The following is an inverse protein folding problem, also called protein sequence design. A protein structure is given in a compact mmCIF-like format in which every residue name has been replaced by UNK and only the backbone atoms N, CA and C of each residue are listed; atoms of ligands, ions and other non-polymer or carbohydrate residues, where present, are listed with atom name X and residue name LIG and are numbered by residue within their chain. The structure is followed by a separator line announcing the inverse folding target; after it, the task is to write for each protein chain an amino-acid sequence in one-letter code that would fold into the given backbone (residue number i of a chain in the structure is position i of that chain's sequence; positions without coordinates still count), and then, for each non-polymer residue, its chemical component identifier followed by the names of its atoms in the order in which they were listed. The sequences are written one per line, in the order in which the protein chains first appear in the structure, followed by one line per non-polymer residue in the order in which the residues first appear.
data_IF_388137978962
#
_entry.id   IF_388137978962
#
_cell.length_a   1.000
_cell.length_b   1.000
_cell.length_c   1.000
_cell.angle_alpha   90.00
_cell.angle_beta   90.00
_cell.angle_gamma   90.00
#
_symmetry.space_group_name_H-M   'P 1'
#
loop_
_entity.id
_entity.type
_entity.pdbx_description
1 polymer ?
#
# COMPACT_ATOMS: atom_id res chain seq x y z
N UNK A 1 -31.23 64.46 70.41
CA UNK A 1 -29.73 64.18 69.37
C UNK A 1 -30.81 63.06 68.80
N UNK A 2 -31.71 63.39 68.30
CA UNK A 2 -32.40 62.42 67.17
C UNK A 2 -32.79 61.05 66.97
N UNK A 3 -33.99 60.85 66.26
CA UNK A 3 -34.58 60.74 65.22
C UNK A 3 -34.36 58.86 65.07
N UNK A 4 -35.16 58.05 64.85
CA UNK A 4 -36.24 58.00 64.49
C UNK A 4 -36.65 57.09 62.80
N UNK A 5 -36.76 55.70 63.16
CA UNK A 5 -37.32 55.13 61.96
C UNK A 5 -37.61 53.77 62.24
N UNK A 6 -38.58 53.16 62.35
CA UNK A 6 -39.29 51.59 62.24
C UNK A 6 -38.97 51.39 60.87
N UNK A 7 -38.81 50.32 61.09
CA UNK A 7 -39.20 49.42 59.94
C UNK A 7 -39.48 47.81 60.14
N UNK A 8 -41.07 47.64 59.60
CA UNK A 8 -41.37 46.53 59.61
C UNK A 8 -40.78 45.20 58.82
N UNK A 9 -40.13 44.35 59.34
CA UNK A 9 -39.77 42.93 58.38
C UNK A 9 -40.67 41.76 59.15
N UNK A 10 -41.98 41.64 58.46
CA UNK A 10 -42.54 40.64 58.33
C UNK A 10 -41.81 39.33 58.15
N UNK A 11 -41.90 38.49 58.44
CA UNK A 11 -41.08 36.95 57.96
C UNK A 11 -41.02 36.59 56.54
N UNK A 12 -40.44 36.42 55.68
CA UNK A 12 -40.54 36.16 54.32
C UNK A 12 -41.13 34.80 54.25
N UNK A 13 -42.65 34.50 53.55
CA UNK A 13 -42.52 32.88 53.32
C UNK A 13 -41.72 32.30 52.87
N UNK A 14 -41.98 30.66 53.73
CA UNK A 14 -41.03 29.88 53.23
C UNK A 14 -40.72 29.73 51.69
N UNK A 15 -39.61 29.49 51.25
CA UNK A 15 -39.31 29.21 49.84
C UNK A 15 -39.28 28.20 49.02
N UNK A 16 -40.93 27.52 49.51
CA UNK A 16 -41.42 25.86 48.74
C UNK A 16 -42.21 25.85 47.92
N UNK A 17 -42.29 27.17 46.92
CA UNK A 17 -43.81 26.95 45.88
C UNK A 17 -43.90 27.97 44.80
N UNK A 18 -42.39 27.70 43.80
CA UNK A 18 -42.15 28.21 42.90
C UNK A 18 -41.41 27.33 41.61
N UNK A 19 -40.87 26.15 42.11
CA UNK A 19 -40.64 25.02 40.99
C UNK A 19 -41.40 24.84 40.07
N UNK A 20 -42.07 25.60 39.45
CA UNK A 20 -42.64 25.26 38.00
C UNK A 20 -42.03 25.97 37.01
N UNK A 21 -41.00 24.93 36.46
CA UNK A 21 -40.05 25.23 35.09
C UNK A 21 -39.78 26.28 34.09
N UNK A 22 -38.78 27.14 34.97
CA UNK A 22 -37.91 27.99 33.75
C UNK A 22 -37.04 27.36 32.53
N UNK A 23 -37.32 26.56 32.22
CA UNK A 23 -36.16 26.41 30.78
C UNK A 23 -35.84 27.80 29.96
N UNK A 24 -33.91 27.87 30.14
CA UNK A 24 -33.79 28.88 29.44
C UNK A 24 -34.20 28.41 27.65
N UNK A 25 -34.70 29.58 26.64
CA UNK A 25 -34.68 29.46 25.41
C UNK A 25 -33.68 28.58 24.92
N UNK A 26 -33.95 27.37 23.90
CA UNK A 26 -33.17 26.61 23.35
C UNK A 26 -32.27 27.00 22.65
N UNK A 27 -30.99 27.15 22.91
CA UNK A 27 -30.10 27.21 21.89
C UNK A 27 -29.23 26.56 21.01
N UNK A 28 -29.86 26.23 19.80
CA UNK A 28 -29.92 25.76 18.50
C UNK A 28 -28.57 26.09 17.99
N UNK A 29 -27.69 26.99 18.45
CA UNK A 29 -26.67 27.14 17.83
C UNK A 29 -26.23 27.33 16.08
N UNK A 30 -27.34 27.86 15.86
CA UNK A 30 -27.50 28.05 14.17
C UNK A 30 -27.69 26.59 13.45
N UNK A 31 -28.00 25.63 14.06
CA UNK A 31 -28.55 24.19 13.40
C UNK A 31 -30.28 24.52 13.21
N UNK A 32 -30.30 23.56 12.32
CA UNK A 32 -32.03 24.06 11.80
C UNK A 32 -33.09 22.35 11.81
N UNK A 33 -33.94 22.53 12.45
CA UNK A 33 -34.73 21.36 12.85
C UNK A 33 -35.89 21.44 11.52
N UNK A 34 -36.40 19.62 11.48
CA UNK A 34 -37.44 19.64 10.21
C UNK A 34 -38.32 18.25 11.29
N UNK A 35 -39.63 18.60 11.42
CA UNK A 35 -40.43 17.69 12.15
C UNK A 35 -40.17 17.02 11.17
N UNK A 36 -41.16 15.32 11.95
CA UNK A 36 -41.73 14.56 11.01
C UNK A 36 -42.29 13.60 11.72
N UNK A 37 -43.15 12.33 11.38
CA UNK A 37 -43.74 11.25 12.26
C UNK A 37 -42.93 9.95 11.36
N UNK A 38 -42.47 8.99 12.08
CA UNK A 38 -41.99 7.86 12.01
C UNK A 38 -43.19 6.25 12.34
N UNK A 39 -43.72 5.90 12.03
CA UNK A 39 -44.17 4.60 12.76
C UNK A 39 -42.99 2.89 12.60
N UNK A 40 -42.71 2.50 13.60
CA UNK A 40 -42.06 1.43 13.89
C UNK A 40 -42.86 0.27 13.80
N UNK A 41 -42.36 -0.63 13.25
CA UNK A 41 -42.90 -1.82 13.98
C UNK A 41 -41.84 -2.82 15.03
N UNK A 42 -42.35 -3.26 15.97
CA UNK A 42 -41.50 -3.66 17.27
C UNK A 42 -40.51 -5.21 17.08
N UNK A 43 -39.78 -5.25 17.62
CA UNK A 43 -39.39 -6.35 17.76
C UNK A 43 -39.70 -7.84 18.62
N UNK A 44 -39.16 -8.78 18.60
CA UNK A 44 -39.95 -10.16 19.81
C UNK A 44 -39.83 -9.54 20.63
N UNK A 45 -39.02 -8.58 21.77
CA UNK A 45 -38.52 -8.28 22.73
C UNK A 45 -39.34 -6.93 22.89
N UNK A 46 -40.32 -6.79 21.96
CA UNK A 46 -41.04 -5.33 22.05
C UNK A 46 -40.51 -4.12 22.43
N UNK A 47 -39.04 -4.05 21.95
CA UNK A 47 -38.11 -2.80 21.55
C UNK A 47 -38.35 -2.25 20.17
N UNK A 48 -37.56 -1.04 20.04
CA UNK A 48 -37.18 -0.31 18.60
C UNK A 48 -35.78 -0.47 18.57
N UNK A 49 -35.25 -0.07 19.53
CA UNK A 49 -33.68 -0.05 19.35
C UNK A 49 -33.32 0.97 19.87
N UNK A 50 -33.57 2.47 20.18
CA UNK A 50 -33.22 3.33 20.37
C UNK A 50 -32.53 3.97 21.95
N UNK A 51 -31.70 4.51 22.38
CA UNK A 51 -31.28 4.93 23.53
C UNK A 51 -31.24 6.58 23.32
N UNK A 52 -32.07 6.73 24.67
CA UNK A 52 -32.84 8.61 25.00
C UNK A 52 -31.78 9.15 26.18
N UNK A 53 -31.62 10.53 25.90
CA UNK A 53 -30.67 11.49 26.48
C UNK A 53 -31.90 12.39 26.82
N UNK A 54 -31.14 13.32 27.60
CA UNK A 54 -31.85 14.47 28.00
C UNK A 54 -33.23 14.45 29.08
N UNK A 55 -34.71 15.31 29.01
CA UNK A 55 -35.16 14.98 29.92
C UNK A 55 -35.82 15.78 30.75
N UNK A 56 -36.73 15.99 31.39
CA UNK A 56 -36.89 16.77 32.56
C UNK A 56 -35.83 16.25 33.62
N UNK A 57 -35.69 16.81 34.92
CA UNK A 57 -35.97 18.29 35.31
C UNK A 57 -34.72 18.88 34.33
N UNK A 58 -33.49 18.10 34.41
CA UNK A 58 -32.56 19.44 33.82
C UNK A 58 -32.80 19.85 32.40
N UNK A 59 -32.97 18.86 31.31
CA UNK A 59 -33.20 19.15 29.79
C UNK A 59 -34.53 19.73 29.54
N UNK A 60 -34.30 20.67 28.41
CA UNK A 60 -36.07 20.82 27.99
C UNK A 60 -36.21 20.02 26.82
N UNK A 61 -35.33 19.04 26.10
CA UNK A 61 -35.22 18.22 25.04
C UNK A 61 -35.09 16.82 25.33
N UNK A 62 -35.85 15.69 24.81
CA UNK A 62 -35.12 14.58 25.13
C UNK A 62 -34.84 13.96 23.34
N UNK A 63 -33.91 13.25 23.47
CA UNK A 63 -32.85 13.06 21.97
C UNK A 63 -32.38 11.88 22.35
N UNK A 64 -32.19 11.23 20.80
CA UNK A 64 -31.73 9.89 20.72
C UNK A 64 -30.00 9.87 20.65
N UNK A 65 -30.02 9.33 21.90
CA UNK A 65 -28.58 9.17 21.80
C UNK A 65 -27.53 8.01 21.14
N UNK A 66 -28.30 7.44 20.70
CA UNK A 66 -28.12 6.27 19.59
C UNK A 66 -28.73 5.27 19.06
N UNK A 67 -28.72 5.03 17.98
CA UNK A 67 -29.70 3.75 17.51
C UNK A 67 -28.76 2.56 17.21
N UNK A 68 -29.53 1.42 17.43
CA UNK A 68 -28.50 -0.06 17.79
C UNK A 68 -28.81 -0.33 16.35
N UNK A 69 -27.64 -1.30 15.83
CA UNK A 69 -27.55 -1.91 14.42
C UNK A 69 -28.50 -3.16 14.74
N UNK A 70 -29.35 -3.69 13.74
CA UNK A 70 -30.24 -4.79 13.70
C UNK A 70 -31.05 -4.68 14.04
N UNK A 71 -31.77 -3.61 14.47
CA UNK A 71 -32.87 -3.30 15.48
C UNK A 71 -33.80 -2.16 14.37
N UNK A 72 -35.34 -2.44 14.74
CA UNK A 72 -35.95 -1.93 14.01
C UNK A 72 -35.70 -0.40 13.74
N UNK A 73 -35.62 0.18 14.70
CA UNK A 73 -35.21 2.01 14.38
C UNK A 73 -34.03 1.92 12.97
N UNK A 74 -33.22 0.98 13.12
CA UNK A 74 -32.03 1.62 12.39
C UNK A 74 -32.28 0.37 10.70
N UNK A 75 -33.45 -0.51 11.14
CA UNK A 75 -34.07 -1.13 10.16
C UNK A 75 -34.60 0.56 8.84
N UNK A 76 -35.91 0.92 10.14
CA UNK A 76 -36.79 1.82 9.51
C UNK A 76 -35.97 3.38 8.85
N UNK A 77 -34.66 3.34 9.68
CA UNK A 77 -33.68 4.20 8.85
C UNK A 77 -33.67 5.82 9.31
N UNK A 78 -35.21 6.03 9.44
CA UNK A 78 -35.42 7.52 9.37
C UNK A 78 -35.00 8.05 10.82
N UNK A 79 -35.01 7.71 12.10
CA UNK A 79 -34.14 7.92 13.10
C UNK A 79 -32.79 7.67 13.33
N UNK A 80 -31.96 8.78 13.81
CA UNK A 80 -30.64 9.03 13.85
C UNK A 80 -30.26 9.88 15.34
N UNK A 81 -29.09 9.51 15.73
CA UNK A 81 -28.34 10.21 17.04
C UNK A 81 -28.71 11.75 17.05
N UNK A 82 -28.85 12.48 17.97
CA UNK A 82 -28.65 13.78 18.04
C UNK A 82 -30.37 14.43 17.98
N UNK A 83 -30.87 13.58 17.31
CA UNK A 83 -32.81 13.76 16.48
C UNK A 83 -33.23 14.23 18.13
N UNK A 84 -34.12 14.94 18.12
CA UNK A 84 -34.96 15.40 18.90
C UNK A 84 -36.44 14.22 18.70
N UNK A 85 -36.91 14.17 20.34
CA UNK A 85 -37.96 13.22 20.42
C UNK A 85 -39.03 14.11 21.01
N UNK A 86 -40.19 14.40 20.05
CA UNK A 86 -41.06 15.82 20.27
C UNK A 86 -42.47 14.51 20.94
N UNK A 87 -43.13 13.45 20.28
CA UNK A 87 -43.75 12.75 20.50
C UNK A 87 -44.15 11.41 20.68
N UNK A 88 -44.69 10.74 21.46
CA UNK A 88 -45.43 8.94 21.30
C UNK A 88 -46.58 8.94 21.21
N UNK A 89 -46.59 8.21 19.61
CA UNK A 89 -48.46 7.94 19.90
C UNK A 89 -49.03 8.95 19.80
N UNK A 90 -49.12 10.30 19.03
CA UNK A 90 -49.35 11.73 19.19
C UNK A 90 -49.62 12.31 20.58
N UNK A 91 -49.20 11.69 21.58
CA UNK A 91 -48.60 12.47 23.15
C UNK A 91 -47.58 12.87 22.82
N UNK A 92 -47.15 14.09 23.11
CA UNK A 92 -46.10 15.30 23.46
C UNK A 92 -45.67 14.30 24.46
N UNK A 93 -44.16 14.22 24.29
CA UNK A 93 -43.23 14.12 25.77
C UNK A 93 -42.12 15.04 26.27
N UNK A 94 -42.76 16.87 25.70
CA UNK A 94 -42.24 17.49 26.33
C UNK A 94 -42.28 17.88 27.66
N UNK A 95 -41.81 17.83 28.68
CA UNK A 95 -41.46 17.85 30.07
C UNK A 95 -41.38 16.49 31.07
N UNK A 96 -41.28 15.73 29.94
CA UNK A 96 -41.26 14.37 30.61
C UNK A 96 -39.86 13.85 31.01
N UNK A 97 -39.87 12.97 31.94
CA UNK A 97 -38.50 12.08 31.76
C UNK A 97 -38.02 11.31 30.84
N UNK A 98 -36.74 10.67 31.18
CA UNK A 98 -36.38 9.45 29.95
C UNK A 98 -37.32 8.22 30.02
N UNK A 99 -37.27 7.72 31.57
CA UNK A 99 -37.58 7.03 31.76
C UNK A 99 -39.44 6.87 31.37
N UNK A 100 -40.35 7.80 31.78
CA UNK A 100 -41.81 7.97 31.05
C UNK A 100 -41.53 7.73 29.81
N UNK A 101 -40.81 8.57 28.74
CA UNK A 101 -40.87 7.96 27.72
C UNK A 101 -40.53 6.84 26.91
N UNK A 102 -39.46 5.92 27.41
CA UNK A 102 -39.04 4.82 27.69
C UNK A 102 -40.78 4.14 28.21
N UNK A 103 -41.02 3.84 29.39
CA UNK A 103 -42.31 3.57 29.51
C UNK A 103 -43.49 3.79 28.29
N UNK A 104 -43.25 4.95 27.77
CA UNK A 104 -44.48 5.36 26.82
C UNK A 104 -44.26 4.16 25.55
N UNK A 105 -43.23 4.32 25.26
CA UNK A 105 -42.41 3.16 24.04
C UNK A 105 -43.11 1.82 24.09
N UNK A 106 -42.93 1.66 25.59
CA UNK A 106 -42.59 0.04 26.03
C UNK A 106 -44.43 -0.24 25.77
N UNK A 107 -45.28 0.45 26.04
CA UNK A 107 -46.69 0.32 26.67
C UNK A 107 -47.24 -0.36 25.63
N UNK A 108 -46.71 0.44 23.80
CA UNK A 108 -47.47 -0.12 22.91
C UNK A 108 -47.06 -1.49 22.61
N UNK A 109 -48.48 -2.05 21.77
CA UNK A 109 -48.31 -3.50 21.33
C UNK A 109 -47.27 -3.48 20.77
N UNK A 110 -47.39 -3.56 19.04
CA UNK A 110 -46.93 -3.93 17.88
C UNK A 110 -46.29 -2.74 17.20
N UNK A 111 -46.76 -1.44 17.02
CA UNK A 111 -46.30 -0.50 16.43
C UNK A 111 -46.23 0.83 17.62
N UNK A 112 -45.28 1.70 17.28
CA UNK A 112 -45.28 2.92 18.11
C UNK A 112 -45.23 3.78 16.83
N UNK A 113 -45.61 4.82 17.00
CA UNK A 113 -45.46 6.47 16.27
C UNK A 113 -44.70 7.22 17.23
N UNK A 114 -43.19 7.73 16.56
CA UNK A 114 -43.00 8.55 17.30
C UNK A 114 -42.73 9.84 15.97
N UNK A 115 -42.93 10.78 16.95
CA UNK A 115 -42.86 12.17 16.22
C UNK A 115 -41.47 12.90 16.79
N UNK A 116 -40.71 13.11 15.93
CA UNK A 116 -39.19 13.54 15.81
C UNK A 116 -38.94 15.22 15.11
N UNK A 117 -38.41 15.63 15.82
CA UNK A 117 -37.04 16.60 14.96
C UNK A 117 -36.08 16.83 14.10
N UNK A 118 -35.58 16.02 13.23
CA UNK A 118 -34.83 16.22 12.70
C UNK A 118 -33.30 17.10 12.80
N UNK A 119 -32.18 16.45 13.30
CA UNK A 119 -31.36 17.74 13.71
C UNK A 119 -30.27 17.54 12.62
N UNK A 120 -30.45 19.18 12.12
CA UNK A 120 -29.76 19.21 10.15
C UNK A 120 -28.59 20.06 11.13
N UNK A 121 -27.48 19.20 11.42
CA UNK A 121 -25.69 19.29 11.98
C UNK A 121 -25.08 19.27 10.82
N UNK A 122 -24.33 20.46 10.45
CA UNK A 122 -23.11 20.33 9.79
C UNK A 122 -21.89 19.37 10.34
N UNK A 123 -21.43 18.26 10.08
CA UNK A 123 -20.55 17.54 10.18
C UNK A 123 -19.03 18.39 10.59
N UNK A 124 -19.08 19.20 9.58
CA UNK A 124 -17.16 20.41 9.66
C UNK A 124 -17.61 21.01 10.89
N UNK A 125 -19.05 21.49 11.64
CA UNK A 125 -19.20 22.02 12.93
C UNK A 125 -18.83 21.51 14.53
N UNK A 126 -18.47 19.91 14.08
CA UNK A 126 -18.01 18.73 14.80
C UNK A 126 -16.46 18.62 15.09
N UNK A 127 -16.25 19.49 13.81
CA UNK A 127 -14.36 18.81 13.67
C UNK A 127 -13.78 20.24 14.35
N UNK A 128 -13.86 20.15 15.76
CA UNK A 128 -12.82 20.96 16.51
C UNK A 128 -11.78 20.29 16.52
N UNK A 129 -10.65 21.68 16.94
CA UNK A 129 -8.98 21.43 17.18
C UNK A 129 -9.09 19.90 18.23
N UNK A 130 -10.04 19.94 19.17
CA UNK A 130 -10.09 18.96 20.31
C UNK A 130 -10.31 18.00 19.58
N UNK A 131 -10.80 17.37 18.77
CA UNK A 131 -11.30 16.06 18.20
C UNK A 131 -10.07 15.77 17.16
N UNK A 132 -9.22 16.99 16.64
CA UNK A 132 -8.25 16.91 15.82
C UNK A 132 -6.94 16.08 16.54
N UNK A 133 -6.76 17.21 18.03
CA UNK A 133 -5.80 16.57 19.31
C UNK A 133 -5.89 15.54 19.50
N UNK A 134 -7.18 15.36 20.07
CA UNK A 134 -7.60 13.67 20.26
C UNK A 134 -7.20 12.27 19.14
N UNK A 135 -7.16 12.60 17.95
CA UNK A 135 -7.07 11.77 16.74
C UNK A 135 -5.55 11.46 16.78
N UNK A 136 -4.66 12.77 16.64
CA UNK A 136 -3.26 12.76 17.45
C UNK A 136 -2.74 11.75 17.96
N UNK A 137 -3.37 11.83 19.17
CA UNK A 137 -3.30 11.50 20.47
C UNK A 137 -3.68 10.12 20.31
N UNK A 138 -4.53 9.44 19.57
CA UNK A 138 -4.66 7.63 19.37
C UNK A 138 -3.67 7.42 18.18
N UNK A 139 -3.23 8.12 17.40
CA UNK A 139 -2.17 7.56 16.28
C UNK A 139 -1.01 7.93 16.85
N UNK A 140 -0.61 8.39 17.99
CA UNK A 140 1.17 8.20 18.66
C UNK A 140 0.70 7.01 19.55
N UNK A 141 -0.40 6.68 20.28
CA UNK A 141 -0.51 6.06 21.38
C UNK A 141 -0.23 4.27 20.41
N UNK A 142 -1.07 4.42 19.51
CA UNK A 142 -1.11 3.11 18.72
C UNK A 142 0.34 2.10 18.22
N UNK A 143 1.12 2.95 18.38
CA UNK A 143 2.69 2.68 17.89
C UNK A 143 3.18 2.59 19.13
N UNK A 144 2.77 2.53 20.31
CA UNK A 144 3.75 2.71 21.46
C UNK A 144 2.97 1.68 22.58
N UNK A 145 4.30 1.05 23.36
CA UNK A 145 4.18 -0.03 24.23
C UNK A 145 3.47 0.28 25.34
N UNK A 146 2.36 -0.32 25.84
CA UNK A 146 1.65 -0.04 27.06
C UNK A 146 2.61 0.49 28.12
N UNK A 147 3.78 0.42 28.36
CA UNK A 147 4.36 1.02 29.93
C UNK A 147 4.93 2.66 29.45
N UNK A 148 5.61 2.45 27.76
CA UNK A 148 5.69 3.94 27.86
C UNK A 148 4.75 4.78 27.30
N UNK A 149 3.56 4.35 27.23
CA UNK A 149 2.54 5.29 26.74
C UNK A 149 1.83 6.01 28.32
N UNK A 150 1.85 4.53 29.22
CA UNK A 150 1.75 5.18 30.41
C UNK A 150 2.21 5.94 31.44
N UNK A 151 4.00 6.02 30.53
CA UNK A 151 5.08 6.48 31.36
C UNK A 151 4.61 8.48 30.81
N UNK A 152 4.24 8.34 29.47
CA UNK A 152 3.58 9.55 29.36
C UNK A 152 2.49 9.71 29.40
N UNK A 153 2.26 9.37 30.26
CA UNK A 153 0.67 10.34 30.81
C UNK A 153 -0.16 10.33 29.81
N UNK A 154 0.14 9.02 28.72
CA UNK A 154 -0.70 9.15 27.25
C UNK A 154 -2.34 7.72 28.13
N UNK A 155 -3.25 8.30 28.76
CA UNK A 155 -3.87 7.46 29.02
C UNK A 155 -4.99 6.49 27.58
N UNK A 156 -4.73 5.49 27.58
CA UNK A 156 -5.76 4.46 26.76
C UNK A 156 -6.70 4.07 27.04
N UNK A 157 -7.85 5.13 26.73
CA UNK A 157 -9.33 4.81 27.36
C UNK A 157 -9.96 3.73 26.24
N UNK A 158 -9.08 3.75 25.17
CA UNK A 158 -9.91 2.74 23.96
C UNK A 158 -8.91 1.77 23.26
N UNK A 159 -8.70 1.08 24.14
CA UNK A 159 -7.65 -0.19 23.45
C UNK A 159 -8.45 -0.71 22.18
N UNK A 160 -7.99 -0.67 21.28
CA UNK A 160 -8.36 -1.56 20.59
C UNK A 160 -6.79 -2.61 20.15
N UNK A 161 -6.95 -3.75 20.54
CA UNK A 161 -6.08 -4.57 20.01
C UNK A 161 -6.35 -5.39 18.58
N UNK A 162 -6.48 -4.31 17.69
CA UNK A 162 -7.07 -4.29 16.13
C UNK A 162 -5.95 -5.16 15.63
N UNK A 163 -6.87 -6.45 15.32
CA UNK A 163 -5.67 -7.22 14.12
C UNK A 163 -5.88 -6.54 12.86
N UNK A 164 -6.08 -6.04 12.28
CA UNK A 164 -6.04 -5.28 11.02
C UNK A 164 -4.86 -4.41 11.22
N UNK A 165 -4.72 -3.89 12.22
CA UNK A 165 -2.89 -2.55 11.95
C UNK A 165 -1.94 -4.09 12.15
N UNK A 166 -1.97 -5.06 13.14
CA UNK A 166 -1.18 -6.17 13.21
C UNK A 166 -0.91 -6.32 11.65
N UNK A 167 -1.97 -7.14 10.57
CA UNK A 167 -2.24 -7.41 10.07
C UNK A 167 -1.53 -6.40 8.62
N UNK A 168 -1.37 -5.07 8.89
CA UNK A 168 -0.26 -4.09 8.60
C UNK A 168 1.24 -4.55 8.30
N UNK A 169 2.04 -4.66 9.91
CA UNK A 169 3.01 -4.79 10.41
C UNK A 169 3.19 -6.19 9.22
N UNK A 170 3.03 -7.26 9.46
CA UNK A 170 2.89 -8.40 8.85
C UNK A 170 2.83 -8.13 7.33
N UNK A 171 1.93 -7.33 6.48
CA UNK A 171 2.14 -7.01 5.12
C UNK A 171 3.73 -6.52 4.86
N UNK A 172 3.94 -5.34 5.83
CA UNK A 172 5.43 -4.90 5.60
C UNK A 172 6.30 -6.15 5.50
N UNK A 173 6.71 -6.85 6.25
CA UNK A 173 7.71 -8.49 6.62
C UNK A 173 7.19 -8.88 5.31
N UNK A 174 5.86 -8.99 4.77
CA UNK A 174 6.02 -9.52 3.55
C UNK A 174 6.32 -8.93 2.21
N UNK A 175 6.46 -7.55 2.39
CA UNK A 175 6.66 -6.79 1.30
C UNK A 175 8.32 -6.95 1.02
N UNK A 176 8.94 -6.57 2.42
CA UNK A 176 10.34 -7.18 2.39
C UNK A 176 11.02 -8.00 1.97
N UNK A 177 10.46 -9.40 2.18
CA UNK A 177 10.89 -10.57 1.71
C UNK A 177 10.71 -10.68 -0.11
N UNK A 178 9.28 -10.18 -0.31
CA UNK A 178 8.94 -10.48 -1.71
C UNK A 178 10.06 -9.46 -2.11
N UNK A 179 10.16 -8.23 -1.91
CA UNK A 179 11.58 -6.98 -2.39
C UNK A 179 12.80 -8.22 -2.57
N UNK A 180 13.25 -8.78 -2.01
CA UNK A 180 14.34 -9.44 -1.25
C UNK A 180 14.17 -10.48 -2.84
N UNK A 181 12.93 -11.18 -3.05
CA UNK A 181 12.88 -12.34 -4.16
C UNK A 181 13.09 -11.56 -5.33
N UNK A 182 12.28 -10.19 -5.92
CA UNK A 182 12.52 -9.61 -7.17
C UNK A 182 14.09 -9.16 -7.77
N UNK A 183 14.53 -8.56 -6.22
CA UNK A 183 16.21 -8.06 -6.52
C UNK A 183 17.15 -9.57 -6.53
N UNK A 184 17.04 -10.32 -5.68
CA UNK A 184 17.58 -11.87 -6.05
C UNK A 184 17.31 -12.56 -7.75
N UNK A 185 16.40 -12.24 -7.93
CA UNK A 185 15.89 -13.12 -9.22
C UNK A 185 16.46 -11.91 -10.43
N UNK A 186 16.38 -10.48 -10.10
CA UNK A 186 17.47 -9.55 -11.30
C UNK A 186 18.55 -9.99 -11.31
N UNK A 187 19.34 -9.73 -9.80
CA UNK A 187 20.52 -10.35 -9.66
C UNK A 187 21.17 -11.55 -10.81
N UNK A 188 20.60 -12.71 -10.63
CA UNK A 188 20.63 -13.96 -11.41
C UNK A 188 20.53 -13.81 -12.67
N UNK A 189 19.21 -13.19 -13.03
CA UNK A 189 19.76 -12.84 -14.25
C UNK A 189 20.37 -11.79 -14.86
N UNK A 190 20.94 -10.82 -14.38
CA UNK A 190 22.45 -10.47 -14.91
C UNK A 190 23.48 -11.06 -14.42
N UNK A 191 23.52 -11.80 -13.64
CA UNK A 191 24.82 -13.20 -14.00
C UNK A 191 24.82 -14.00 -15.40
N UNK A 192 23.30 -14.45 -15.22
CA UNK A 192 23.04 -15.04 -16.20
C UNK A 192 23.41 -14.87 -18.00
N UNK A 193 23.13 -13.22 -18.37
CA UNK A 193 23.38 -12.36 -19.17
C UNK A 193 24.91 -12.28 -19.28
N UNK A 194 25.77 -12.28 -18.16
CA UNK A 194 27.13 -11.97 -18.03
C UNK A 194 27.59 -13.20 -18.32
N UNK A 195 27.19 -14.36 -18.51
CA UNK A 195 27.68 -15.99 -19.24
C UNK A 195 27.47 -15.69 -19.99
N UNK A 196 26.27 -15.67 -20.86
CA UNK A 196 25.73 -15.12 -22.12
C UNK A 196 26.93 -14.62 -22.55
N UNK A 197 27.25 -13.91 -22.37
CA UNK A 197 28.53 -12.63 -22.70
C UNK A 197 29.85 -13.59 -23.42
N UNK A 198 30.21 -14.47 -22.32
CA UNK A 198 31.41 -15.12 -22.35
C UNK A 198 30.99 -16.42 -23.19
N UNK A 199 29.95 -17.10 -22.77
CA UNK A 199 29.56 -17.87 -24.52
C UNK A 199 30.35 -17.52 -25.55
N UNK A 200 29.61 -16.41 -26.23
CA UNK A 200 29.49 -15.19 -27.36
C UNK A 200 31.12 -15.23 -27.86
N UNK A 201 31.59 -14.19 -26.90
CA UNK A 201 33.29 -14.43 -26.88
C UNK A 201 33.99 -15.50 -27.16
N UNK A 202 33.61 -16.79 -25.99
CA UNK A 202 34.33 -18.32 -26.60
C UNK A 202 33.51 -18.42 -28.06
N UNK A 203 32.73 -18.25 -28.38
CA UNK A 203 32.34 -18.97 -29.34
C UNK A 203 33.38 -18.32 -30.81
N UNK A 204 33.20 -16.66 -30.84
CA UNK A 204 33.96 -15.99 -31.63
C UNK A 204 35.68 -16.23 -31.85
N UNK A 205 36.09 -16.29 -30.25
CA UNK A 205 37.48 -16.58 -30.21
C UNK A 205 37.57 -18.08 -31.25
N UNK A 206 37.08 -19.28 -30.59
CA UNK A 206 37.38 -20.59 -31.34
C UNK A 206 37.08 -20.65 -33.01
N UNK A 207 36.14 -20.05 -33.06
CA UNK A 207 35.95 -20.20 -34.61
C UNK A 207 36.87 -19.16 -35.20
N UNK A 208 37.72 -18.26 -34.52
CA UNK A 208 38.32 -17.45 -34.99
C UNK A 208 39.94 -18.45 -35.18
N UNK A 209 40.12 -18.80 -34.26
CA UNK A 209 41.33 -20.25 -33.76
C UNK A 209 41.25 -21.00 -35.19
N UNK A 210 39.81 -21.84 -35.26
CA UNK A 210 39.46 -22.75 -35.93
C UNK A 210 40.15 -22.75 -37.71
N UNK A 211 39.76 -21.11 -37.76
CA UNK A 211 40.10 -20.71 -39.53
C UNK A 211 41.95 -20.82 -39.68
N UNK A 212 42.23 -20.24 -38.32
CA UNK A 212 43.96 -20.48 -38.96
C UNK A 212 44.68 -21.48 -38.43
N UNK A 213 43.96 -22.49 -38.05
CA UNK A 213 44.71 -23.57 -37.25
C UNK A 213 45.08 -24.40 -38.81
N UNK A 214 46.39 -25.41 -38.64
CA UNK A 214 46.83 -25.74 -39.87
C UNK A 214 46.28 -27.23 -40.03
N UNK A 215 46.30 -27.71 -38.43
CA UNK A 215 46.02 -29.29 -38.58
C UNK A 215 43.73 -29.32 -38.91
N UNK A 216 44.10 -30.06 -39.72
CA UNK A 216 42.48 -30.12 -40.24
C UNK A 216 41.51 -30.70 -39.44
N UNK A 217 41.97 -31.57 -38.87
CA UNK A 217 40.99 -32.65 -37.13
C UNK A 217 40.98 -31.37 -36.41
N UNK A 218 42.24 -30.44 -35.75
CA UNK A 218 41.89 -29.62 -34.91
C UNK A 218 41.08 -28.61 -35.44
N UNK A 219 41.60 -27.78 -36.60
CA UNK A 219 40.56 -26.55 -37.06
C UNK A 219 39.25 -27.69 -36.72
N UNK A 220 38.70 -28.07 -37.45
CA UNK A 220 37.37 -29.20 -37.11
C UNK A 220 36.83 -28.47 -35.20
N UNK A 221 37.46 -29.32 -34.64
CA UNK A 221 37.53 -29.20 -33.10
C UNK A 221 37.01 -27.90 -32.91
N UNK A 222 37.90 -26.83 -33.07
CA UNK A 222 37.84 -25.40 -32.56
C UNK A 222 36.29 -24.81 -33.38
N UNK A 223 36.34 -25.17 -34.43
CA UNK A 223 35.25 -24.36 -35.25
C UNK A 223 33.91 -25.49 -34.68
N UNK A 224 33.63 -26.59 -34.38
CA UNK A 224 32.25 -27.15 -33.14
C UNK A 224 32.13 -26.27 -32.11
N UNK A 225 33.10 -26.17 -31.48
CA UNK A 225 33.65 -26.13 -30.31
C UNK A 225 33.26 -24.34 -30.14
N UNK A 226 33.41 -23.69 -31.26
CA UNK A 226 32.52 -22.37 -31.42
C UNK A 226 31.25 -22.24 -31.74
N UNK A 227 30.92 -22.94 -32.65
CA UNK A 227 29.18 -23.18 -32.62
C UNK A 227 28.72 -23.64 -32.00
N UNK A 228 29.14 -24.39 -30.73
CA UNK A 228 28.49 -25.10 -29.57
C UNK A 228 28.28 -23.63 -28.58
N UNK A 229 29.28 -22.52 -28.36
CA UNK A 229 28.88 -21.53 -27.98
C UNK A 229 28.05 -20.63 -28.07
N UNK A 230 28.43 -20.32 -29.29
CA UNK A 230 27.32 -19.54 -29.85
C UNK A 230 25.84 -20.11 -29.94
N UNK A 231 25.90 -21.65 -29.81
CA UNK A 231 24.05 -22.31 -29.43
C UNK A 231 23.79 -21.79 -28.35
N UNK A 232 24.57 -21.96 -27.50
CA UNK A 232 24.44 -21.90 -25.99
C UNK A 232 23.89 -20.43 -25.84
N UNK A 233 24.93 -19.49 -26.14
CA UNK A 233 24.32 -18.00 -25.68
C UNK A 233 22.88 -17.51 -26.63
N UNK A 234 22.78 -18.18 -27.69
CA UNK A 234 21.45 -17.87 -28.80
C UNK A 234 20.24 -18.73 -27.75
N UNK A 235 20.78 -20.06 -27.53
CA UNK A 235 19.43 -20.57 -26.67
C UNK A 235 18.93 -19.56 -25.26
N UNK A 236 20.31 -19.16 -24.48
CA UNK A 236 20.38 -18.68 -23.41
C UNK A 236 19.52 -17.13 -23.30
N UNK A 237 19.66 -16.37 -24.55
CA UNK A 237 18.88 -15.19 -24.92
C UNK A 237 17.30 -15.22 -25.30
N UNK A 238 16.81 -16.52 -25.36
CA UNK A 238 15.90 -16.95 -26.38
C UNK A 238 15.33 -16.76 -24.71
N UNK A 239 15.74 -17.69 -23.85
CA UNK A 239 15.38 -18.04 -21.89
C UNK A 239 15.08 -16.97 -21.29
N UNK A 240 16.44 -15.54 -21.79
CA UNK A 240 15.46 -14.61 -21.07
C UNK A 240 14.58 -14.13 -21.60
N UNK A 241 14.22 -13.94 -22.66
CA UNK A 241 13.00 -13.65 -23.26
C UNK A 241 11.76 -14.02 -22.93
N UNK A 242 11.43 -15.08 -22.24
CA UNK A 242 10.83 -15.81 -21.86
C UNK A 242 10.44 -15.95 -20.50
N UNK A 243 11.51 -15.58 -19.55
CA UNK A 243 11.65 -15.10 -18.22
C UNK A 243 11.58 -13.52 -18.05
N UNK A 244 11.70 -12.49 -18.70
CA UNK A 244 11.58 -10.97 -18.42
C UNK A 244 9.76 -10.98 -17.87
N UNK A 245 8.90 -11.52 -18.81
CA UNK A 245 7.32 -11.19 -18.21
C UNK A 245 7.37 -11.75 -16.66
N UNK A 246 8.17 -12.63 -16.73
CA UNK A 246 7.58 -12.98 -14.58
C UNK A 246 8.15 -12.44 -13.73
N UNK A 247 9.20 -11.14 -14.30
CA UNK A 247 9.49 -10.38 -13.56
C UNK A 247 8.81 -9.14 -13.40
N UNK A 248 8.23 -9.06 -14.49
CA UNK A 248 6.95 -7.75 -14.19
C UNK A 248 5.93 -8.42 -13.43
N UNK A 249 5.50 -9.41 -13.99
CA UNK A 249 4.42 -10.09 -12.92
C UNK A 249 4.63 -9.62 -11.66
N UNK A 250 6.33 -10.49 -11.32
CA UNK A 250 6.52 -10.26 -9.62
C UNK A 250 6.24 -8.70 -9.01
N UNK A 251 7.07 -7.58 -10.63
CA UNK A 251 6.88 -6.52 -9.82
C UNK A 251 6.10 -5.96 -9.52
N UNK A 252 4.82 -6.23 -10.28
CA UNK A 252 3.22 -5.72 -10.47
C UNK A 252 2.68 -5.75 -8.72
N UNK A 253 2.68 -7.28 -8.28
CA UNK A 253 2.50 -7.48 -7.09
C UNK A 253 2.88 -6.64 -5.81
N UNK A 254 4.28 -6.21 -5.88
CA UNK A 254 4.95 -5.77 -5.19
C UNK A 254 4.67 -3.97 -4.77
N UNK A 255 4.88 -3.73 -6.24
CA UNK A 255 4.80 -2.01 -6.47
C UNK A 255 3.46 -1.76 -6.12
N UNK A 256 2.15 -2.44 -6.53
CA UNK A 256 0.73 -2.12 -7.28
C UNK A 256 -0.06 -2.03 -5.87
N UNK A 257 -0.02 -4.20 -5.85
CA UNK A 257 -0.90 -4.68 -5.14
C UNK A 257 -0.88 -4.34 -3.64
N UNK A 258 0.88 -4.76 -3.25
CA UNK A 258 0.70 -4.20 -1.25
C UNK A 258 0.29 -2.64 -0.96
N UNK A 259 0.71 -1.86 -1.66
CA UNK A 259 0.75 -0.45 -1.53
C UNK A 259 -0.59 0.17 -1.37
N UNK A 260 -1.64 -0.84 -2.57
CA UNK A 260 -2.96 -0.43 -2.56
C UNK A 260 -3.61 -1.19 -1.36
N UNK A 261 -3.28 -1.98 -0.83
CA UNK A 261 -4.24 -2.65 0.42
C UNK A 261 -3.45 -2.06 1.89
N UNK A 262 -2.02 -1.46 1.89
CA UNK A 262 -1.39 -0.83 2.79
C UNK A 262 -2.06 0.82 2.50
N UNK A 263 -3.08 1.18 1.49
CA UNK A 263 -3.13 2.32 1.74
C UNK A 263 -4.76 1.88 2.19
N UNK A 264 -5.39 1.30 1.44
CA UNK A 264 -6.42 0.82 2.49
C UNK A 264 -6.86 0.78 3.95
N UNK A 265 -5.58 0.03 4.38
CA UNK A 265 -5.91 -0.37 5.83
C UNK A 265 -5.36 1.07 6.44
N UNK A 266 -4.22 1.78 5.77
CA UNK A 266 -4.45 2.99 6.81
C UNK A 266 -5.46 4.40 6.38
N UNK A 267 -6.18 3.73 5.67
CA UNK A 267 -7.41 4.71 5.60
C UNK A 267 -8.61 4.38 6.47
N UNK A 268 -8.77 2.88 6.48
CA UNK A 268 -9.41 2.68 8.02
C UNK A 268 -8.76 3.19 9.03
N UNK A 269 -7.37 2.68 9.45
CA UNK A 269 -6.92 3.31 10.64
C UNK A 269 -7.09 4.69 10.92
N UNK A 270 -7.46 5.45 10.20
CA UNK A 270 -7.56 6.74 10.78
C UNK A 270 -9.19 7.19 10.43
N UNK A 271 -9.82 6.42 9.93
CA UNK A 271 -11.36 6.31 10.35
C UNK A 271 -11.89 6.44 11.52
N UNK A 272 -10.76 5.12 12.13
CA UNK A 272 -10.95 4.59 13.85
C UNK A 272 -10.92 5.89 14.46
N UNK A 273 -8.94 6.10 14.01
CA UNK A 273 -9.09 6.74 15.24
C UNK A 273 -9.92 8.09 14.85
N UNK A 274 -10.66 8.58 14.29
CA UNK A 274 -11.83 9.90 14.06
C UNK A 274 -12.85 9.27 14.81
N UNK A 275 -13.21 8.17 14.83
CA UNK A 275 -14.21 7.48 15.13
C UNK A 275 -14.22 7.38 16.88
N UNK A 276 -13.54 7.21 17.08
CA UNK A 276 -12.45 6.80 18.72
C UNK A 276 -11.99 8.40 19.39
N UNK A 277 -12.29 9.26 18.97
CA UNK A 277 -11.98 10.72 18.97
C UNK A 277 -13.78 11.43 19.33
N UNK A 278 -14.20 11.18 18.82
CA UNK A 278 -15.81 11.07 19.03
C UNK A 278 -16.16 10.48 20.23
N UNK A 279 -16.01 8.99 20.18
CA UNK A 279 -16.31 8.27 21.22
C UNK A 279 -15.85 8.80 22.86
N UNK A 280 -14.78 9.22 22.48
CA UNK A 280 -14.02 10.14 23.76
C UNK A 280 -14.42 11.68 24.46
N UNK A 281 -14.60 12.20 23.15
CA UNK A 281 -15.53 13.75 23.65
C UNK A 281 -17.07 13.08 23.98
N UNK A 282 -17.66 12.34 23.23
CA UNK A 282 -18.86 12.09 24.33
C UNK A 282 -18.94 11.49 25.81
N UNK A 283 -17.84 10.56 26.08
CA UNK A 283 -17.13 10.05 27.20
C UNK A 283 -17.22 11.45 28.00
N UNK A 284 -16.43 12.69 27.79
CA UNK A 284 -15.75 13.62 28.47
C UNK A 284 -16.84 14.63 29.10
N UNK A 285 -17.90 14.34 27.81
CA UNK A 285 -19.15 15.55 27.87
C UNK A 285 -20.35 14.82 28.54
N UNK A 286 -20.43 13.38 28.49
CA UNK A 286 -20.95 12.46 29.94
C UNK A 286 -20.58 12.78 31.40
N UNK A 287 -19.19 12.24 31.50
CA UNK A 287 -18.82 12.55 32.71
C UNK A 287 -18.82 14.19 33.80
N UNK A 288 -18.66 15.30 32.46
CA UNK A 288 -18.83 16.29 32.66
C UNK A 288 -20.50 16.81 33.47
N UNK A 289 -21.16 16.22 32.75
CA UNK A 289 -22.72 16.20 32.74
C UNK A 289 -23.11 15.47 34.32
N UNK A 290 -22.26 14.58 34.33
CA UNK A 290 -22.26 13.70 35.99
C UNK A 290 -21.64 14.56 37.09
N UNK A 291 -20.49 15.10 36.70
CA UNK A 291 -20.13 16.23 38.25
C UNK A 291 -20.89 17.35 38.45
N UNK A 292 -21.27 17.74 37.22
CA UNK A 292 -21.73 18.84 37.47
C UNK A 292 -23.65 18.33 38.22
N UNK A 293 -24.17 17.99 37.87
CA UNK A 293 -25.34 17.14 38.63
C UNK A 293 -24.84 16.15 40.10
N UNK A 294 -23.94 15.58 40.15
CA UNK A 294 -22.96 15.55 41.56
C UNK A 294 -23.09 17.04 42.71
N UNK A 295 -22.90 17.78 42.06
CA UNK A 295 -22.84 19.37 42.67
C UNK A 295 -23.88 19.94 42.62
N UNK A 296 -24.79 19.69 41.92
CA UNK A 296 -26.03 20.13 41.96
C UNK A 296 -25.96 21.57 40.93
N UNK A 297 -24.92 21.49 40.04
CA UNK A 297 -24.90 23.08 39.67
C UNK A 297 -25.28 23.00 38.22
N UNK A 298 -26.63 24.10 38.06
CA UNK A 298 -26.65 23.83 36.44
C UNK A 298 -25.91 24.55 35.52
N UNK A 299 -26.01 23.59 34.72
CA UNK A 299 -25.16 23.21 32.91
C UNK A 299 -25.75 23.88 31.86
N UNK A 300 -25.56 25.12 31.61
CA UNK A 300 -25.99 25.93 30.42
C UNK A 300 -26.84 25.23 29.30
N UNK A 301 -25.34 24.35 28.85
CA UNK A 301 -25.25 23.50 27.88
C UNK A 301 -26.77 22.64 27.64
N UNK A 302 -27.04 21.97 28.64
CA UNK A 302 -27.98 21.05 29.01
C UNK A 302 -29.39 21.84 29.29
N UNK A 303 -29.67 22.86 30.09
CA UNK A 303 -30.64 23.57 30.24
C UNK A 303 -31.36 24.51 29.11
N UNK A 304 -30.45 24.61 27.86
CA UNK A 304 -30.69 24.75 26.86
C UNK A 304 -30.89 24.21 25.86
N UNK A 305 -31.28 23.00 26.06
CA UNK A 305 -31.30 21.62 24.58
C UNK A 305 -30.04 20.92 24.30
N UNK A 306 -28.90 21.30 24.85
CA UNK A 306 -27.53 20.05 24.70
C UNK A 306 -27.35 19.92 23.71
N UNK A 307 -27.61 21.21 22.34
CA UNK A 307 -27.46 20.83 21.07
C UNK A 307 -25.88 20.97 20.52
N UNK A 308 -25.34 21.06 21.15
CA UNK A 308 -23.14 20.38 20.90
C UNK A 308 -23.18 19.21 21.13
N UNK A 309 -23.48 18.65 22.17
CA UNK A 309 -23.60 17.14 22.59
C UNK A 309 -24.80 16.40 21.48
N UNK A 310 -25.62 16.93 20.98
CA UNK A 310 -26.58 15.96 20.23
C UNK A 310 -25.55 16.55 18.26
N UNK A 311 -24.71 17.15 18.51
CA UNK A 311 -23.73 17.83 17.38
C UNK A 311 -23.02 16.30 17.46
N UNK A 312 -22.13 16.15 18.78
CA UNK A 312 -21.50 15.78 18.26
C UNK A 312 -21.64 13.68 18.11
N UNK A 313 -22.95 13.54 18.74
CA UNK A 313 -23.46 12.28 18.63
C UNK A 313 -23.54 11.89 17.18
N UNK A 314 -24.28 13.05 16.46
CA UNK A 314 -24.51 13.19 15.29
C UNK A 314 -22.95 12.44 14.33
N UNK A 315 -21.81 13.36 14.81
CA UNK A 315 -20.47 13.27 13.93
C UNK A 315 -19.98 11.80 14.45
N UNK A 316 -20.39 11.00 15.46
CA UNK A 316 -19.96 9.91 16.02
C UNK A 316 -20.69 8.67 15.19
N UNK A 317 -21.96 9.04 15.03
CA UNK A 317 -22.74 8.06 14.32
C UNK A 317 -21.83 8.09 12.37
N UNK A 318 -21.66 9.15 12.31
CA UNK A 318 -21.57 9.45 10.69
C UNK A 318 -19.90 9.08 10.77
N UNK A 319 -19.21 8.91 11.88
CA UNK A 319 -17.47 8.23 12.03
C UNK A 319 -17.86 7.23 12.35
N UNK A 320 -18.76 6.30 12.28
CA UNK A 320 -18.83 4.54 12.78
C UNK A 320 -18.86 3.86 11.77
N UNK A 321 -20.14 5.04 10.86
CA UNK A 321 -20.54 4.15 9.69
C UNK A 321 -19.24 4.10 8.61
N UNK A 322 -19.01 4.90 8.71
CA UNK A 322 -17.68 5.65 7.67
C UNK A 322 -16.30 3.72 8.03
N UNK A 323 -15.95 4.29 9.42
CA UNK A 323 -15.33 3.21 10.14
C UNK A 323 -15.73 1.84 9.66
N UNK A 324 -17.02 1.83 9.95
CA UNK A 324 -17.70 0.29 9.76
C UNK A 324 -17.62 -0.63 8.26
N UNK A 325 -17.66 0.79 7.64
CA UNK A 325 -17.75 0.54 5.69
C UNK A 325 -15.98 -0.07 5.63
N UNK A 326 -14.76 0.92 6.04
CA UNK A 326 -13.62 0.58 5.59
C UNK A 326 -13.07 -0.93 6.45
N UNK A 327 -13.73 -0.83 7.37
CA UNK A 327 -13.60 -2.42 7.57
C UNK A 327 -14.21 -3.46 6.70
N UNK A 328 -15.16 -3.33 6.65
CA UNK A 328 -15.23 -4.80 5.54
C UNK A 328 -14.81 -4.46 4.33
N UNK A 329 -14.05 -3.42 3.64
CA UNK A 329 -13.53 -3.35 2.81
C UNK A 329 -12.10 -3.73 3.07
N UNK A 330 -10.81 -3.10 4.15
CA UNK A 330 -9.85 -4.01 4.41
C UNK A 330 -9.90 -5.71 4.21
N UNK A 331 -11.24 -6.13 5.28
CA UNK A 331 -11.33 -7.74 4.80
C UNK A 331 -11.39 -8.42 3.44
N UNK A 332 -12.00 -7.88 2.77
CA UNK A 332 -12.59 -8.43 1.68
C UNK A 332 -11.04 -8.14 0.65
N UNK A 333 -10.24 -6.51 0.82
CA UNK A 333 -8.80 -6.34 0.38
C UNK A 333 -7.66 -7.53 0.60
N UNK A 334 -7.80 -7.63 1.90
CA UNK A 334 -6.74 -9.05 2.71
C UNK A 334 -7.03 -10.44 2.16
N UNK A 335 -8.35 -10.75 2.09
CA UNK A 335 -8.55 -12.07 1.47
C UNK A 335 -8.01 -12.00 -0.26
N UNK A 336 -8.58 -10.87 -1.16
CA UNK A 336 -8.08 -10.94 -2.25
C UNK A 336 -7.30 -10.90 -2.29
N UNK A 337 -5.98 -10.40 -1.44
CA UNK A 337 -4.23 -10.40 -1.57
C UNK A 337 -3.88 -11.50 -0.94
N UNK A 338 -4.18 -12.80 -0.75
CA UNK A 338 -3.86 -13.78 0.27
C UNK A 338 -4.53 -14.74 -1.12
N UNK A 339 -5.19 -14.90 -1.21
CA UNK A 339 -5.87 -15.91 -2.32
C UNK A 339 -5.09 -15.81 -4.01
N UNK A 340 -5.19 -14.69 -4.18
CA UNK A 340 -4.66 -14.43 -5.67
C UNK A 340 -3.29 -14.82 -5.98
N UNK A 341 -2.51 -14.45 -4.78
CA UNK A 341 -1.38 -13.60 -4.70
C UNK A 341 0.08 -15.05 -4.72
N UNK A 342 -0.94 -15.90 -3.66
CA UNK A 342 0.16 -17.71 -3.75
C UNK A 342 0.19 -17.79 -4.39
N UNK A 343 -1.44 -18.48 -5.55
CA UNK A 343 -1.04 -19.33 -6.56
C UNK A 343 -0.02 -18.39 -7.99
N UNK A 344 -0.50 -16.89 -7.93
CA UNK A 344 0.50 -16.35 -9.05
C UNK A 344 1.72 -16.53 -8.90
N UNK A 345 2.91 -16.66 -7.10
CA UNK A 345 4.08 -16.27 -7.12
C UNK A 345 4.12 -17.87 -7.30
N UNK A 346 3.51 -18.84 -6.53
CA UNK A 346 4.26 -20.34 -7.15
C UNK A 346 4.19 -20.73 -8.36
N UNK A 347 2.99 -19.91 -9.66
CA UNK A 347 2.83 -20.81 -10.58
C UNK A 347 4.61 -20.01 -11.40
N UNK A 348 5.00 -18.45 -11.32
CA UNK A 348 5.71 -17.54 -11.63
C UNK A 348 7.18 -18.12 -11.14
N UNK A 349 7.73 -18.60 -10.12
CA UNK A 349 8.51 -19.72 -9.35
C UNK A 349 8.86 -20.71 -10.34
N UNK A 350 7.89 -21.44 -10.76
CA UNK A 350 7.44 -22.84 -11.35
C UNK A 350 8.27 -22.32 -12.92
N UNK A 351 7.65 -21.44 -13.51
CA UNK A 351 8.01 -21.15 -14.32
C UNK A 351 8.90 -20.76 -14.81
N UNK A 352 10.02 -19.87 -13.40
CA UNK A 352 11.49 -19.49 -13.50
C UNK A 352 12.19 -20.68 -13.46
N UNK A 353 11.84 -21.65 -12.93
CA UNK A 353 13.23 -22.80 -12.64
C UNK A 353 12.62 -24.09 -13.66
N UNK A 354 11.46 -24.30 -14.48
CA UNK A 354 11.55 -25.00 -15.70
C UNK A 354 12.03 -24.42 -16.98
N UNK A 355 12.18 -23.02 -17.36
CA UNK A 355 12.44 -21.96 -18.15
C UNK A 355 14.24 -22.43 -17.83
N UNK A 356 15.04 -22.25 -16.83
CA UNK A 356 16.29 -22.58 -16.72
C UNK A 356 16.86 -24.06 -16.87
N UNK A 357 15.51 -25.12 -16.42
CA UNK A 357 15.99 -26.61 -16.22
C UNK A 357 15.95 -26.69 -17.79
N UNK A 358 14.64 -26.17 -18.38
CA UNK A 358 14.75 -26.73 -20.14
C UNK A 358 16.12 -25.86 -20.91
N UNK A 359 17.13 -24.73 -20.52
CA UNK A 359 17.88 -24.11 -20.66
C UNK A 359 19.16 -25.56 -21.11
N UNK A 360 19.04 -25.50 -19.62
CA UNK A 360 20.41 -26.36 -19.42
C UNK A 360 20.42 -27.85 -19.80
N UNK A 361 19.06 -28.89 -20.31
CA UNK A 361 19.02 -29.53 -20.97
C UNK A 361 19.54 -29.29 -22.51
N UNK A 362 19.03 -28.53 -22.97
CA UNK A 362 19.02 -28.39 -24.00
C UNK A 362 20.65 -27.73 -24.39
N UNK A 363 21.68 -27.53 -23.42
CA UNK A 363 22.77 -27.13 -23.25
C UNK A 363 23.58 -28.58 -22.90
N UNK A 364 23.33 -29.53 -22.40
CA UNK A 364 23.26 -30.83 -22.03
C UNK A 364 23.70 -31.45 -23.58
N UNK A 365 22.23 -31.52 -24.18
CA UNK A 365 22.01 -31.84 -25.70
C UNK A 365 23.24 -31.34 -26.36
N UNK A 366 23.21 -30.08 -26.30
CA UNK A 366 24.35 -29.51 -27.11
C UNK A 366 26.05 -30.23 -26.88
N UNK A 367 25.88 -30.26 -25.66
CA UNK A 367 27.39 -31.11 -25.35
C UNK A 367 27.73 -32.27 -26.01
N UNK A 368 26.63 -32.97 -25.71
CA UNK A 368 26.49 -34.52 -25.76
C UNK A 368 26.86 -35.13 -27.38
N UNK A 369 26.37 -34.23 -28.10
CA UNK A 369 26.45 -34.49 -29.91
C UNK A 369 28.44 -34.16 -29.94
N UNK A 370 29.28 -34.03 -28.99
CA UNK A 370 30.47 -33.62 -28.95
C UNK A 370 30.92 -35.71 -28.92
N UNK A 371 31.70 -35.53 -30.41
CA UNK A 371 32.45 -36.78 -30.52
C UNK A 371 33.98 -36.88 -30.76
N UNK A 372 34.09 -35.44 -30.51
CA UNK A 372 35.77 -34.92 -30.83
C UNK A 372 36.68 -34.95 -29.38
N UNK A 373 36.06 -35.43 -28.21
CA UNK A 373 36.46 -35.39 -26.55
C UNK A 373 37.42 -36.90 -26.53
N UNK A 374 38.52 -37.00 -26.24
CA UNK A 374 39.48 -36.03 -26.19
C UNK A 374 40.02 -35.56 -27.46
N UNK A 375 40.55 -34.21 -27.42
CA UNK A 375 41.38 -33.99 -28.72
C UNK A 375 42.44 -34.74 -28.14
N UNK A 376 42.76 -35.91 -28.52
CA UNK A 376 44.34 -36.29 -28.69
C UNK A 376 45.32 -35.55 -29.87
N UNK A 377 45.72 -34.44 -29.39
CA UNK A 377 46.93 -33.56 -30.01
C UNK A 377 48.14 -34.25 -29.95
N UNK A 378 48.56 -35.26 -30.73
CA UNK A 378 49.29 -35.83 -31.26
C UNK A 378 50.56 -34.60 -31.48
N UNK A 379 50.58 -33.80 -31.24
CA UNK A 379 51.88 -32.59 -30.92
C UNK A 379 53.61 -33.53 -31.62
N UNK A 380 53.30 -33.31 -33.03
CA UNK A 380 54.53 -33.90 -33.22
C UNK A 380 55.59 -32.98 -33.22
N UNK A 381 56.90 -33.79 -33.02
CA UNK A 381 58.32 -33.22 -32.10
C UNK A 381 58.96 -31.79 -33.16
N UNK A 382 58.06 -31.41 -34.35
CA UNK A 382 58.71 -30.29 -35.00
C UNK A 382 57.18 -29.14 -35.03
N UNK A 383 56.26 -29.18 -34.05
CA UNK A 383 55.22 -28.59 -34.02
C UNK A 383 55.61 -26.98 -33.67
N UNK A 384 57.10 -26.51 -33.08
CA UNK A 384 57.46 -25.26 -32.48
C UNK A 384 58.60 -25.23 -32.87
N UNK A 385 59.03 -25.59 -34.49
CA UNK A 385 60.41 -25.39 -35.17
C UNK A 385 59.99 -24.40 -35.47
N UNK A 386 59.94 -23.19 -35.00
CA UNK A 386 60.52 -21.29 -35.44
C UNK A 386 61.27 -21.96 -36.16
N UNK A 387 61.68 -21.69 -37.88
CA UNK A 387 62.81 -21.03 -38.73
C UNK A 387 63.38 -20.25 -38.30
N UNK A 388 64.49 -20.07 -37.06
CA UNK A 388 64.65 -18.31 -37.05
C UNK A 388 65.89 -18.61 -38.69
N UNK A 389 65.43 -17.64 -39.40
CA UNK A 389 66.64 -17.49 -40.52
C UNK A 389 66.72 -16.21 -39.95
N UNK A 390 68.04 -15.74 -39.22
CA UNK A 390 69.06 -14.90 -38.96
C UNK A 390 69.39 -14.69 -39.83
N UNK A 391 69.00 -13.75 -40.89
CA UNK A 391 69.84 -13.09 -41.32
C UNK A 391 69.73 -11.20 -40.86
N UNK A 392 71.28 -11.58 -40.38
CA UNK A 392 71.79 -9.90 -39.80
C UNK A 392 71.72 -9.10 -41.27
N UNK A 393 71.33 -7.67 -41.08
CA UNK A 393 71.45 -6.64 -42.01
C UNK A 393 71.13 -5.41 -40.90
N UNK A 394 72.37 -4.76 -40.70
CA UNK A 394 72.88 -4.20 -39.98
C UNK A 394 72.96 -2.62 -40.77
N UNK A 395 72.02 -1.91 -40.41
CA UNK A 395 71.70 -0.07 -40.94
C UNK A 395 73.04 0.80 -40.83
N UNK A 396 73.89 0.99 -41.75
CA UNK A 396 73.90 2.74 -41.76
C UNK A 396 74.70 2.97 -43.51
N UNK A 397 73.67 3.95 -43.80
CA UNK A 397 74.04 5.31 -45.06
C UNK A 397 75.13 5.08 -45.82
N UNK A 398 74.78 4.91 -47.09
CA UNK A 398 75.84 6.25 -47.87
C UNK A 398 75.04 6.36 -49.31
N UNK A 399 74.81 7.35 -50.06
CA UNK A 399 74.28 7.79 -51.47
C UNK A 399 74.21 7.13 -52.22
N UNK A 400 72.51 7.89 -53.17
CA UNK A 400 72.75 8.17 -54.75
C UNK A 400 71.58 7.00 -55.14
N UNK A 401 70.46 7.66 -55.20
CA UNK A 401 69.80 7.96 -56.97
C UNK A 401 68.56 6.99 -57.15
N UNK A 402 67.66 7.10 -57.57
CA UNK A 402 66.14 6.65 -58.08
C UNK A 402 65.74 4.96 -58.35
N UNK A 403 64.27 4.91 -58.34
CA UNK A 403 63.21 4.85 -58.91
C UNK A 403 62.08 5.21 -57.79
N UNK A 404 61.11 6.13 -58.22
CA UNK A 404 59.85 5.85 -57.90
C UNK A 404 58.88 4.52 -57.93
N UNK A 405 57.36 4.22 -57.68
CA UNK A 405 56.10 5.32 -56.71
C UNK A 405 55.37 4.52 -56.94
N UNK A 406 54.53 4.55 -55.89
CA UNK A 406 53.21 4.40 -55.57
C UNK A 406 52.30 4.80 -54.32
N UNK A 407 51.71 5.43 -54.43
CA UNK A 407 50.69 6.62 -53.58
C UNK A 407 49.61 5.55 -52.76
N UNK A 408 49.98 6.03 -51.73
CA UNK A 408 48.55 5.73 -50.27
C UNK A 408 47.56 6.69 -50.54
N UNK A 409 46.01 6.07 -50.91
CA UNK A 409 45.10 6.83 -50.79
C UNK A 409 44.06 6.36 -49.11
N UNK A 410 44.51 7.35 -48.63
CA UNK A 410 43.65 7.52 -47.69
C UNK A 410 42.32 8.20 -48.12
N UNK A 411 40.89 7.76 -47.82
CA UNK A 411 39.94 8.53 -47.94
C UNK A 411 39.18 8.93 -46.46
N UNK A 412 39.33 9.92 -46.03
CA UNK A 412 37.97 10.54 -45.27
C UNK A 412 36.83 10.94 -45.62
N UNK A 413 35.66 11.45 -44.76
CA UNK A 413 34.61 11.08 -45.27
C UNK A 413 33.74 12.31 -46.15
N UNK A 414 33.04 11.80 -46.94
CA UNK A 414 31.94 13.25 -47.37
C UNK A 414 30.54 12.33 -46.68
N UNK A 415 29.83 13.71 -46.32
CA UNK A 415 28.44 13.49 -46.28
C UNK A 415 27.60 14.48 -47.44
N UNK A 416 26.42 14.01 -48.27
CA UNK A 416 25.82 14.90 -48.88
C UNK A 416 24.87 14.20 -50.10
N UNK A 417 23.58 13.80 -49.28
CA UNK A 417 22.42 14.12 -49.56
C UNK A 417 21.80 13.42 -51.14
N UNK A 418 20.66 13.12 -50.57
CA UNK A 418 19.66 12.52 -51.84
C UNK A 418 19.04 11.54 -52.95
N UNK A 419 17.94 10.68 -52.29
CA UNK A 419 16.97 10.46 -53.10
C UNK A 419 15.80 9.24 -52.40
N UNK A 420 14.87 9.68 -51.81
CA UNK A 420 13.91 8.41 -51.72
C UNK A 420 13.59 6.91 -51.70
N UNK A 421 13.37 6.17 -50.95
CA UNK A 421 13.04 5.10 -51.38
C UNK A 421 12.28 3.93 -50.00
N UNK A 422 11.73 4.17 -49.55
CA UNK A 422 11.36 3.24 -48.20
C UNK A 422 11.47 1.67 -48.68
N UNK A 423 12.70 0.82 -48.31
CA UNK A 423 12.57 -0.70 -48.17
C UNK A 423 13.12 -0.52 -46.21
N UNK A 424 12.31 -0.87 -45.70
CA UNK A 424 12.91 -1.61 -44.38
C UNK A 424 13.14 -2.91 -44.39
N UNK A 425 14.62 -3.26 -44.51
CA UNK A 425 15.16 -4.83 -44.38
C UNK A 425 14.91 -5.48 -43.06
N UNK A 426 14.87 -6.77 -43.19
CA UNK A 426 14.90 -7.81 -41.59
C UNK A 426 15.47 -6.83 -40.79
N UNK A 427 16.89 -6.59 -40.82
CA UNK A 427 18.14 -5.89 -39.78
C UNK A 427 17.76 -5.15 -39.18
N UNK A 428 16.79 -4.22 -39.57
CA UNK A 428 16.10 -2.98 -38.43
C UNK A 428 15.25 -3.89 -37.42
N UNK A 429 14.83 -4.75 -37.98
CA UNK A 429 14.16 -5.47 -36.68
C UNK A 429 15.19 -6.29 -35.54
N UNK A 430 15.65 -6.41 -35.65
CA UNK A 430 16.66 -7.38 -35.05
C UNK A 430 17.87 -6.36 -34.02
N UNK A 431 18.09 -5.46 -34.77
CA UNK A 431 19.20 -3.99 -34.10
C UNK A 431 18.08 -3.62 -32.79
N UNK A 432 17.07 -3.10 -33.44
CA UNK A 432 15.32 -2.62 -32.59
C UNK A 432 15.56 -3.49 -31.79
N UNK A 433 15.37 -5.37 -31.46
CA UNK A 433 15.58 -5.84 -30.29
C UNK A 433 16.52 -5.82 -29.35
N UNK A 434 17.82 -6.21 -29.60
CA UNK A 434 19.21 -6.00 -29.01
C UNK A 434 18.59 -4.40 -28.34
N UNK A 435 18.80 -3.33 -28.81
CA UNK A 435 18.24 -1.98 -28.42
C UNK A 435 17.30 -1.87 -27.07
N UNK A 436 16.26 -2.95 -26.98
CA UNK A 436 14.98 -2.79 -25.97
C UNK A 436 15.81 -4.09 -24.90
N UNK A 437 17.01 -4.94 -25.37
CA UNK A 437 17.55 -5.71 -24.21
C UNK A 437 18.41 -5.17 -23.56
N UNK A 438 19.01 -4.16 -23.91
CA UNK A 438 19.70 -3.56 -23.67
C UNK A 438 19.77 -2.14 -22.52
N UNK A 439 18.54 -1.82 -23.26
CA UNK A 439 17.36 -0.59 -22.43
C UNK A 439 17.00 -1.51 -20.76
N UNK A 440 16.80 -2.38 -20.98
CA UNK A 440 16.43 -2.93 -19.46
C UNK A 440 17.87 -3.17 -18.79
N UNK A 441 18.89 -3.24 -19.33
CA UNK A 441 20.19 -3.30 -19.01
C UNK A 441 21.04 -2.23 -18.88
N UNK A 442 20.39 -0.97 -19.19
CA UNK A 442 21.15 0.31 -18.73
C UNK A 442 21.18 0.44 -17.56
N UNK A 443 20.67 0.38 -16.66
CA UNK A 443 21.17 0.59 -15.27
C UNK A 443 22.54 -0.69 -14.95
N UNK A 444 22.50 -0.87 -15.76
CA UNK A 444 23.67 -2.52 -15.07
C UNK A 444 25.00 -2.41 -16.51
N UNK A 445 25.69 -1.45 -16.00
CA UNK A 445 27.09 -1.49 -16.38
C UNK A 445 27.95 -2.41 -16.37
N UNK A 446 28.47 -2.92 -18.24
CA UNK A 446 29.02 -4.31 -17.82
C UNK A 446 30.42 -4.20 -16.88
N UNK A 447 30.66 -5.38 -16.25
CA UNK A 447 31.94 -5.55 -15.49
C UNK A 447 32.97 -5.64 -16.75
N UNK A 448 33.77 -4.90 -16.63
CA UNK A 448 34.85 -4.35 -17.78
C UNK A 448 35.96 -5.70 -17.22
N UNK A 449 35.49 -6.61 -18.26
CA UNK A 449 36.72 -7.76 -18.67
C UNK A 449 37.75 -7.54 -19.19
N UNK A 450 38.70 -7.14 -18.31
CA UNK A 450 40.25 -7.02 -18.85
C UNK A 450 40.48 -7.86 -19.71
N UNK A 451 41.36 -7.70 -20.98
CA UNK A 451 41.71 -9.08 -21.77
C UNK A 451 42.01 -9.88 -21.19
N UNK A 452 41.98 -11.30 -21.34
CA UNK A 452 42.69 -12.09 -20.93
C UNK A 452 44.46 -12.26 -21.21
N UNK A 453 44.98 -12.23 -20.56
CA UNK A 453 46.60 -12.36 -20.84
C UNK A 453 46.28 -14.12 -21.11
N UNK A 454 46.73 -14.98 -22.32
CA UNK A 454 46.56 -16.30 -22.49
C UNK A 454 47.75 -16.27 -21.86
N UNK A 455 47.88 -16.86 -20.65
CA UNK A 455 49.24 -17.29 -19.46
C UNK A 455 49.33 -18.90 -20.22
N UNK A 456 50.35 -19.08 -20.64
CA UNK A 456 50.67 -20.18 -20.93
C UNK A 456 51.01 -21.61 -20.09
N UNK A 457 49.47 -22.08 -19.56
CA UNK A 457 49.56 -22.84 -18.87
C UNK A 457 50.55 -24.46 -19.56
N UNK A 458 51.71 -24.18 -18.91
CA UNK A 458 52.94 -25.93 -18.83
C UNK A 458 52.85 -25.80 -17.51
N UNK A 459 52.65 -26.78 -17.28
CA UNK A 459 52.56 -27.79 -16.45
C UNK A 459 52.80 -28.84 -16.72
N UNK A 460 54.31 -29.82 -17.04
CA UNK A 460 54.78 -30.92 -16.90
C UNK A 460 56.05 -30.85 -16.26
N UNK A 461 55.78 -31.59 -15.00
CA UNK A 461 57.09 -31.65 -13.50
C UNK A 461 57.19 -30.70 -12.72
#
# INVERSE_FOLDING_TARGET
MDKGFINNYTPLPVFDQLCTGMFFPEDTLGMTVTSGVTTIKKDTSNLIGISIGGGAPVCPCLYIVQVFDNTPAAKEGTLQSGDELVGVNGQSVKGKTKVEVAKMIQSSKDEVSIKYNKLHADPTQGKSLDIVLKKVKHRLVENMSTSTADALGLSRAILCNDTLVKKLQELDGTEAMYRGLVDHTKRVLKAFYGLLQVYKAFGDAFAGIGVREPQPRASEAFRAFGDYHRLMEKNGVQTLKTIKPILSDLGTYLNKAIPDTKLTIRKYADAKFEYLSYCLKVKEMDDEEYSYAQLQEPLYRVETGNYEYRLILRCRQDARARFARLRSDVLVKLELLDSKHVEDVVRQLHRFASSFAKFYEEVKETLAQNSLFPIEMDLARSAFQYSSTNQQIQYEDDDDELIQDGVEVKEEPAIGQLIDGQFQTKEDKDEQKESYLEELITDMKPIQVSEPKVATLIGLD
#
